data_IF_109011574778
#
_entry.id   IF_109011574778
#
_cell.length_a   1.000
_cell.length_b   1.000
_cell.length_c   1.000
_cell.angle_alpha   90.00
_cell.angle_beta   90.00
_cell.angle_gamma   90.00
#
_symmetry.space_group_name_H-M   'P 1'
#
loop_
_entity.id
_entity.type
_entity.pdbx_description
1 polymer ?
#
# COMPACT_ATOMS: atom_id res chain seq x y z
N UNK A 1 18.52 -33.02 85.37
CA UNK A 1 18.08 -32.60 84.33
C UNK A 1 17.62 -31.47 84.01
N UNK A 2 18.69 -31.31 82.86
CA UNK A 2 18.94 -29.54 82.05
C UNK A 2 18.42 -29.95 80.90
N UNK A 3 17.57 -29.47 79.83
CA UNK A 3 17.29 -29.44 78.76
C UNK A 3 17.98 -28.75 77.98
N UNK A 4 18.84 -28.96 76.81
CA UNK A 4 19.48 -28.09 76.33
C UNK A 4 18.62 -27.80 74.99
N UNK A 5 18.42 -27.00 74.23
CA UNK A 5 17.76 -26.50 73.37
C UNK A 5 18.79 -26.10 72.47
N UNK A 6 18.43 -26.81 71.01
CA UNK A 6 19.45 -26.61 69.73
C UNK A 6 18.66 -26.01 68.85
N UNK A 7 18.83 -24.86 68.39
CA UNK A 7 18.55 -23.99 67.36
C UNK A 7 18.92 -24.04 66.24
N UNK A 8 18.62 -24.82 65.31
CA UNK A 8 18.76 -25.30 63.98
C UNK A 8 18.56 -23.69 63.04
N UNK A 9 19.54 -23.26 62.31
CA UNK A 9 19.38 -22.21 61.43
C UNK A 9 19.37 -22.84 59.94
N UNK A 10 17.90 -22.28 59.48
CA UNK A 10 18.03 -22.35 57.90
C UNK A 10 18.75 -21.95 56.91
N UNK A 11 19.49 -22.31 56.54
CA UNK A 11 20.51 -21.85 55.12
C UNK A 11 19.70 -22.02 54.04
N UNK A 12 19.12 -20.38 53.87
CA UNK A 12 18.29 -20.66 52.41
C UNK A 12 19.40 -20.23 51.24
N UNK A 13 19.57 -21.13 50.24
CA UNK A 13 20.03 -21.26 49.11
C UNK A 13 19.51 -20.76 48.48
N UNK A 14 19.67 -19.68 47.99
CA UNK A 14 19.45 -18.77 46.65
C UNK A 14 19.81 -19.66 45.12
N UNK A 15 18.62 -20.40 44.83
CA UNK A 15 18.74 -20.96 43.39
C UNK A 15 18.75 -19.76 41.87
N UNK A 16 20.08 -19.36 41.74
CA UNK A 16 20.35 -18.83 40.61
C UNK A 16 19.53 -19.79 39.39
N UNK A 17 17.84 -19.00 39.16
CA UNK A 17 17.30 -19.33 38.06
C UNK A 17 18.35 -19.17 37.09
N UNK A 18 18.93 -20.02 36.04
CA UNK A 18 19.44 -19.92 34.77
C UNK A 18 18.54 -19.54 34.08
N UNK A 19 17.99 -18.70 33.69
CA UNK A 19 17.37 -18.18 32.35
C UNK A 19 17.36 -19.19 31.55
N UNK A 20 16.36 -20.33 30.87
CA UNK A 20 16.50 -20.75 29.96
C UNK A 20 16.39 -20.03 28.46
N UNK A 21 16.82 -20.42 27.20
CA UNK A 21 17.10 -19.38 26.24
C UNK A 21 15.51 -19.14 26.37
N UNK A 22 15.45 -17.51 26.15
CA UNK A 22 13.55 -17.09 25.36
C UNK A 22 13.43 -17.90 23.98
N UNK A 23 12.70 -18.67 23.96
CA UNK A 23 12.25 -19.34 22.64
C UNK A 23 11.24 -18.16 21.98
N UNK A 24 11.80 -17.79 20.86
CA UNK A 24 11.50 -16.97 20.30
C UNK A 24 10.14 -16.67 20.09
N UNK A 25 9.18 -15.80 21.14
CA UNK A 25 7.76 -15.71 20.96
C UNK A 25 7.64 -15.04 19.48
N UNK A 26 6.38 -15.60 18.51
CA UNK A 26 6.29 -14.27 17.41
C UNK A 26 5.78 -12.95 17.88
N UNK A 27 5.49 -12.13 17.01
CA UNK A 27 5.40 -10.85 17.41
C UNK A 27 3.94 -10.66 18.12
N UNK A 28 4.13 -9.59 18.79
CA UNK A 28 2.29 -9.54 19.32
C UNK A 28 1.48 -9.18 18.75
N UNK A 29 -0.08 -9.86 18.86
CA UNK A 29 -1.01 -9.38 18.16
C UNK A 29 -1.04 -8.50 17.52
N UNK A 30 -0.96 -7.50 18.80
CA UNK A 30 -1.52 -5.84 18.39
C UNK A 30 -0.53 -5.31 17.47
N UNK A 31 1.21 -6.12 17.35
CA UNK A 31 1.84 -5.00 16.58
C UNK A 31 1.80 -5.69 15.34
N UNK A 32 1.65 -7.19 14.71
CA UNK A 32 1.27 -7.88 13.97
C UNK A 32 -0.40 -6.82 13.71
N UNK A 33 -1.00 -6.52 13.91
CA UNK A 33 -2.11 -5.67 13.47
C UNK A 33 -1.72 -4.36 13.33
N UNK A 34 -1.26 -3.76 13.71
CA UNK A 34 -0.36 -2.62 13.14
C UNK A 34 0.30 -2.61 11.91
N UNK A 35 1.31 -3.24 11.96
CA UNK A 35 1.54 -3.72 10.42
C UNK A 35 0.89 -3.69 9.11
N UNK A 36 -0.22 -4.28 9.88
CA UNK A 36 -1.11 -4.58 8.54
C UNK A 36 -1.40 -3.95 8.29
N UNK A 37 -2.40 -2.67 9.21
CA UNK A 37 -2.84 -1.55 8.82
C UNK A 37 -1.96 -0.40 8.22
N UNK A 38 -0.94 -0.66 8.64
CA UNK A 38 -0.08 0.10 8.09
C UNK A 38 0.38 -0.12 6.74
N UNK A 39 0.66 -1.10 6.25
CA UNK A 39 0.89 -2.07 5.04
C UNK A 39 -0.55 -1.36 4.28
N UNK A 40 -2.14 -1.51 4.72
CA UNK A 40 -3.16 -0.92 3.75
C UNK A 40 -2.66 0.76 3.48
N UNK A 41 -2.42 1.72 4.61
CA UNK A 41 -2.27 2.68 4.42
C UNK A 41 -1.19 3.15 3.06
N UNK A 42 0.27 2.37 3.51
CA UNK A 42 1.50 2.83 2.39
C UNK A 42 1.10 2.07 0.94
N UNK A 43 0.15 0.85 0.74
CA UNK A 43 -0.54 0.87 -0.23
C UNK A 43 -1.52 1.94 -0.92
N UNK A 44 -2.06 2.10 -0.23
CA UNK A 44 -3.07 3.70 -0.79
C UNK A 44 -2.65 4.73 -0.60
N UNK A 45 -1.41 5.35 0.04
CA UNK A 45 -0.34 6.37 -0.30
C UNK A 45 0.29 5.93 -1.86
N UNK A 46 1.07 4.78 -1.69
CA UNK A 46 1.80 4.28 -3.50
C UNK A 46 1.07 4.85 -4.52
N UNK A 47 -0.82 4.21 -4.74
CA UNK A 47 -1.44 4.14 -5.71
C UNK A 47 -2.23 6.14 -5.59
N UNK A 48 -2.34 6.61 -4.77
CA UNK A 48 -3.01 7.49 -4.33
C UNK A 48 -1.65 8.74 -5.17
N UNK A 49 -0.67 8.53 -4.83
CA UNK A 49 0.55 9.45 -5.32
C UNK A 49 1.00 9.07 -6.81
N UNK A 50 0.81 7.76 -7.71
CA UNK A 50 0.63 7.61 -8.65
C UNK A 50 -0.53 8.17 -9.88
N UNK A 51 -1.04 8.53 -9.34
CA UNK A 51 -2.69 9.37 -9.41
C UNK A 51 -2.58 10.67 -9.32
N UNK A 52 -1.75 11.43 -8.21
CA UNK A 52 -1.19 12.76 -8.07
C UNK A 52 -0.14 13.11 -9.13
N UNK A 53 0.74 12.07 -9.41
CA UNK A 53 1.53 12.50 -10.42
C UNK A 53 1.24 12.43 -11.76
N UNK A 54 -0.07 11.61 -12.08
CA UNK A 54 -0.70 11.79 -13.49
C UNK A 54 -1.20 13.17 -13.76
N UNK A 55 -2.13 13.60 -12.32
CA UNK A 55 -2.04 15.43 -13.01
C UNK A 55 -1.34 16.56 -13.24
N UNK A 56 -0.04 16.00 -12.00
CA UNK A 56 0.64 17.18 -12.34
C UNK A 56 1.49 17.16 -13.52
N UNK A 57 1.62 15.97 -14.19
CA UNK A 57 1.51 15.81 -15.72
C UNK A 57 1.19 16.54 -16.66
N UNK A 58 -0.22 16.36 -16.42
CA UNK A 58 -1.57 16.86 -16.93
C UNK A 58 -1.61 18.22 -17.44
N UNK A 59 -0.50 19.05 -15.97
CA UNK A 59 -0.55 20.49 -15.62
C UNK A 59 0.71 21.03 -15.90
N UNK A 60 1.91 20.48 -16.51
CA UNK A 60 2.82 20.69 -16.88
C UNK A 60 3.81 20.48 -15.29
N UNK A 61 3.72 20.33 -14.32
CA UNK A 61 4.13 20.48 -13.37
C UNK A 61 5.48 18.68 -13.22
N UNK A 62 6.11 18.71 -13.89
CA UNK A 62 7.13 17.78 -13.94
C UNK A 62 8.16 17.35 -12.68
N UNK A 63 8.48 18.83 -12.20
CA UNK A 63 9.01 18.16 -10.69
C UNK A 63 8.17 17.34 -9.85
N UNK A 64 6.78 18.45 -9.90
CA UNK A 64 5.70 17.56 -8.49
C UNK A 64 5.56 16.46 -9.23
N UNK A 65 5.04 16.06 -10.62
CA UNK A 65 5.15 14.45 -10.80
C UNK A 65 6.04 13.83 -10.54
N UNK A 66 7.43 14.41 -10.45
CA UNK A 66 8.55 13.00 -10.41
C UNK A 66 8.57 13.63 -8.85
N UNK A 67 7.94 14.06 -8.04
CA UNK A 67 8.27 13.75 -6.36
C UNK A 67 7.49 12.87 -6.07
N UNK A 68 6.05 12.51 -6.42
CA UNK A 68 5.13 11.60 -6.18
C UNK A 68 5.60 10.85 -6.25
N UNK A 69 6.00 10.42 -7.67
CA UNK A 69 6.59 9.26 -8.17
C UNK A 69 7.85 8.67 -7.32
N UNK A 70 8.77 9.41 -6.59
CA UNK A 70 9.71 9.00 -6.09
C UNK A 70 9.10 8.60 -4.55
N UNK A 71 8.17 9.48 -3.87
CA UNK A 71 7.52 8.86 -2.34
C UNK A 71 6.73 7.67 -2.95
N UNK A 72 5.76 7.42 -3.57
CA UNK A 72 5.27 6.24 -4.22
C UNK A 72 6.36 5.61 -4.27
N UNK A 73 7.35 4.83 -4.67
CA UNK A 73 8.32 4.37 -4.84
C UNK A 73 8.82 3.94 -3.19
N UNK A 74 9.22 4.68 -2.36
CA UNK A 74 9.48 4.54 -0.74
C UNK A 74 8.38 4.30 -0.53
N UNK A 75 6.97 4.66 -0.13
CA UNK A 75 6.20 3.73 0.40
C UNK A 75 5.61 2.03 -0.03
N UNK A 76 5.62 2.05 -1.43
CA UNK A 76 6.10 0.58 -2.27
C UNK A 76 6.77 -0.26 -1.73
N UNK A 77 8.16 0.20 -2.19
CA UNK A 77 9.71 -0.63 -2.06
C UNK A 77 10.11 -0.69 -0.60
N UNK A 78 9.98 0.20 -0.10
CA UNK A 78 10.75 0.15 1.23
C UNK A 78 9.67 -0.13 2.59
N UNK A 79 8.84 1.16 2.56
CA UNK A 79 7.63 1.05 4.09
C UNK A 79 6.61 -0.33 3.93
N UNK A 80 6.24 -0.52 2.89
CA UNK A 80 5.18 -1.68 2.90
C UNK A 80 5.92 -2.99 2.58
N UNK A 81 7.00 -2.97 1.94
CA UNK A 81 7.92 -4.23 2.05
C UNK A 81 8.72 -4.57 3.05
N UNK A 82 9.15 -3.85 3.98
CA UNK A 82 9.73 -4.00 5.24
C UNK A 82 8.55 -4.81 6.26
N UNK A 83 7.85 -3.71 6.21
CA UNK A 83 6.18 -4.47 6.77
C UNK A 83 6.01 -5.72 6.94
N UNK A 84 5.35 -5.82 5.63
CA UNK A 84 5.80 -7.39 4.91
C UNK A 84 6.16 -8.07 5.81
N UNK A 85 7.47 -7.98 4.73
CA UNK A 85 8.39 -8.90 5.94
C UNK A 85 8.46 -8.88 7.41
N UNK A 86 8.32 -8.11 8.13
CA UNK A 86 8.01 -7.72 9.53
C UNK A 86 6.95 -8.84 10.33
N UNK A 87 5.84 -9.13 9.30
CA UNK A 87 4.77 -10.03 9.64
C UNK A 87 4.88 -11.42 9.13
N UNK A 88 5.86 -11.88 8.29
CA UNK A 88 5.88 -12.70 7.22
C UNK A 88 5.01 -12.78 6.52
N UNK A 89 4.23 -11.95 5.81
CA UNK A 89 3.44 -12.07 4.86
C UNK A 89 3.24 -12.79 3.66
N UNK A 90 3.96 -13.25 3.00
CA UNK A 90 4.48 -13.91 1.87
C UNK A 90 4.55 -15.08 2.50
N UNK A 91 3.89 -15.98 1.85
CA UNK A 91 3.94 -17.12 1.83
C UNK A 91 4.59 -18.14 1.03
N UNK A 92 3.96 -19.52 1.02
CA UNK A 92 4.47 -20.26 -0.37
C UNK A 92 3.46 -20.14 -1.40
N UNK A 93 3.76 -20.06 -2.72
CA UNK A 93 2.57 -20.02 -3.67
C UNK A 93 1.35 -20.91 -3.75
N UNK A 94 1.06 -21.72 -2.55
CA UNK A 94 -0.24 -22.40 -2.77
C UNK A 94 -0.79 -22.01 -1.90
N UNK A 95 -0.32 -21.35 -0.71
CA UNK A 95 -0.91 -20.60 0.51
C UNK A 95 -1.43 -19.31 -0.40
N UNK A 96 -0.54 -18.53 -0.32
CA UNK A 96 -1.14 -17.04 -1.41
C UNK A 96 -1.87 -17.07 -2.19
N UNK A 97 -2.08 -18.33 -3.00
CA UNK A 97 -2.89 -18.33 -3.86
C UNK A 97 -4.10 -18.84 -3.11
N UNK A 98 -4.27 -19.74 -2.38
CA UNK A 98 -5.52 -19.79 -1.45
C UNK A 98 -5.97 -18.71 -0.91
N UNK A 99 -4.88 -18.06 -0.51
CA UNK A 99 -6.10 -17.06 0.42
C UNK A 99 -6.05 -15.64 -0.19
N UNK A 100 -5.61 -15.42 -1.72
CA UNK A 100 -6.16 -14.99 -3.02
C UNK A 100 -7.41 -15.14 -3.50
N UNK A 101 -7.78 -16.62 -3.42
CA UNK A 101 -8.77 -17.25 -4.17
C UNK A 101 -9.98 -17.02 -2.73
N UNK A 102 -9.67 -16.88 -2.08
CA UNK A 102 -10.81 -16.46 -0.49
C UNK A 102 -11.27 -15.11 -0.46
N UNK A 103 -10.06 -13.99 -0.78
CA UNK A 103 -10.52 -13.06 -1.29
C UNK A 103 -11.50 -12.45 -1.95
N UNK A 104 -11.01 -12.96 -3.30
CA UNK A 104 -11.65 -12.27 -4.84
C UNK A 104 -13.07 -13.12 -4.91
N UNK A 105 -12.92 -14.29 -4.35
CA UNK A 105 -14.86 -15.04 -3.72
C UNK A 105 -15.41 -14.15 -3.22
N UNK A 106 -14.77 -13.74 -2.05
CA UNK A 106 -15.56 -13.05 -0.94
C UNK A 106 -15.89 -11.15 -1.92
N UNK A 107 -15.09 -10.47 -2.30
CA UNK A 107 -15.15 -9.62 -3.17
C UNK A 107 -16.58 -9.55 -4.21
N UNK A 108 -16.38 -10.55 -4.92
CA UNK A 108 -17.39 -11.17 -5.86
C UNK A 108 -18.60 -11.14 -5.39
N UNK A 109 -18.85 -12.15 -4.60
CA UNK A 109 -20.00 -12.59 -4.06
C UNK A 109 -20.67 -12.04 -2.96
N UNK A 110 -19.75 -10.77 -2.31
CA UNK A 110 -20.86 -10.50 -1.22
C UNK A 110 -20.32 -8.90 -1.23
N UNK A 111 -19.28 -8.65 -1.49
CA UNK A 111 -18.72 -7.27 -1.30
C UNK A 111 -19.02 -6.53 -2.25
N UNK A 112 -18.96 -6.43 -3.65
CA UNK A 112 -19.12 -5.75 -4.97
C UNK A 112 -20.69 -5.80 -5.06
N UNK A 113 -21.35 -6.82 -4.65
CA UNK A 113 -22.81 -6.87 -4.91
C UNK A 113 -23.52 -6.26 -3.91
N UNK A 114 -22.78 -6.29 -3.04
CA UNK A 114 -23.70 -5.13 -1.89
C UNK A 114 -23.10 -4.15 -1.38
N UNK A 115 -22.23 -3.30 -2.27
CA UNK A 115 -21.48 -2.10 -3.03
C UNK A 115 -22.98 -1.24 -3.80
N UNK A 116 -22.55 -2.26 -4.86
CA UNK A 116 -24.08 -2.05 -5.64
C UNK A 116 -25.04 -1.69 -5.60
N UNK A 117 -25.50 -2.44 -5.06
CA UNK A 117 -26.73 -2.07 -4.29
C UNK A 117 -27.25 -1.00 -3.39
N UNK A 118 -26.10 -0.75 -2.64
CA UNK A 118 -25.97 0.23 -2.00
C UNK A 118 -25.98 1.47 -2.84
N UNK A 119 -25.59 1.81 -3.74
CA UNK A 119 -25.42 2.94 -4.98
C UNK A 119 -26.57 2.74 -5.78
N UNK A 120 -27.12 1.45 -5.83
CA UNK A 120 -28.38 1.84 -6.69
C UNK A 120 -29.61 2.68 -5.04
N UNK A 121 -29.76 1.95 -4.19
CA UNK A 121 -30.37 3.01 -3.42
C UNK A 121 -30.04 4.29 -2.82
N UNK A 122 -29.19 4.57 -2.74
CA UNK A 122 -28.64 6.02 -2.61
C UNK A 122 -28.52 6.79 -4.64
N UNK A 123 -28.91 6.42 -5.54
CA UNK A 123 -29.37 6.72 -6.68
C UNK A 123 -28.09 7.47 -7.19
N UNK A 124 -27.17 6.88 -7.31
CA UNK A 124 -25.76 6.75 -7.60
C UNK A 124 -25.51 5.48 -8.97
N UNK A 125 -26.13 5.26 -10.46
CA UNK A 125 -26.17 4.32 -11.42
C UNK A 125 -24.96 4.22 -11.63
N UNK A 126 -23.73 5.28 -11.54
CA UNK A 126 -22.60 5.27 -12.21
C UNK A 126 -21.23 4.19 -11.11
N UNK A 127 -21.35 4.15 -10.09
CA UNK A 127 -20.80 3.41 -8.89
C UNK A 127 -21.68 2.05 -8.41
N UNK A 128 -23.16 1.79 -9.21
CA UNK A 128 -23.49 0.69 -9.05
C UNK A 128 -23.07 -0.18 -10.12
N UNK A 129 -23.05 0.47 -11.08
CA UNK A 129 -22.20 -0.32 -12.61
C UNK A 129 -21.18 -0.52 -12.09
N UNK A 130 -19.95 0.04 -11.79
CA UNK A 130 -18.57 0.11 -11.38
C UNK A 130 -18.42 -1.20 -10.71
N UNK A 131 -19.20 -0.97 -9.32
CA UNK A 131 -19.38 -2.40 -8.49
C UNK A 131 -19.77 -3.58 -9.43
N UNK A 132 -21.01 -4.08 -10.09
CA UNK A 132 -21.25 -4.86 -10.96
C UNK A 132 -19.88 -5.70 -11.58
N UNK A 133 -18.96 -4.49 -12.58
CA UNK A 133 -18.09 -4.72 -13.02
C UNK A 133 -17.08 -5.29 -12.29
N UNK A 134 -16.83 -4.74 -10.78
CA UNK A 134 -15.74 -4.91 -10.58
C UNK A 134 -15.70 -6.30 -9.72
N UNK A 135 -17.21 -7.12 -9.36
CA UNK A 135 -17.56 -8.15 -9.01
C UNK A 135 -17.45 -8.92 -10.26
N UNK A 136 -17.77 -9.23 -11.54
CA UNK A 136 -17.15 -10.10 -12.35
C UNK A 136 -15.58 -10.22 -12.69
N UNK A 137 -15.01 -9.11 -12.61
CA UNK A 137 -13.68 -9.28 -12.91
C UNK A 137 -12.77 -9.81 -11.68
N UNK A 138 -13.39 -9.84 -10.28
CA UNK A 138 -12.86 -10.63 -9.05
C UNK A 138 -13.33 -11.68 -9.36
N UNK A 139 -14.53 -12.51 -9.93
CA UNK A 139 -14.55 -13.89 -10.07
C UNK A 139 -13.88 -14.17 -11.26
N UNK A 140 -13.10 -13.29 -12.20
CA UNK A 140 -12.97 -14.09 -12.89
C UNK A 140 -11.07 -14.32 -12.44
N UNK A 141 -11.03 -13.51 -11.57
CA UNK A 141 -9.55 -13.64 -11.13
C UNK A 141 -9.14 -14.82 -9.77
N UNK A 142 -10.28 -15.27 -9.28
CA UNK A 142 -10.35 -16.10 -8.26
C UNK A 142 -10.79 -17.29 -9.68
N UNK A 143 -10.94 -17.58 -10.36
CA UNK A 143 -11.05 -18.67 -11.53
C UNK A 143 -10.08 -18.66 -12.09
N UNK A 144 -8.84 -17.58 -12.10
CA UNK A 144 -7.48 -18.36 -12.85
C UNK A 144 -6.84 -18.23 -11.87
N UNK A 145 -6.85 -18.19 -10.78
CA UNK A 145 -6.10 -18.57 -9.14
C UNK A 145 -6.43 -19.90 -9.03
N UNK A 146 -7.57 -20.06 -9.37
CA UNK A 146 -7.95 -21.63 -9.11
C UNK A 146 -6.88 -22.36 -9.54
N UNK A 147 -7.48 -22.22 -10.91
CA UNK A 147 -6.38 -23.43 -12.11
C UNK A 147 -4.93 -23.67 -11.76
N UNK A 148 -4.53 -22.15 -11.21
CA UNK A 148 -3.02 -21.60 -11.42
C UNK A 148 -2.65 -22.89 -9.60
N UNK A 149 -3.33 -22.66 -8.77
CA UNK A 149 -3.18 -23.99 -7.45
C UNK A 149 -3.56 -24.98 -7.83
N UNK A 150 -4.22 -25.52 -8.83
CA UNK A 150 -4.22 -26.71 -9.57
C UNK A 150 -3.01 -26.98 -10.00
N UNK A 151 -2.52 -26.46 -11.07
CA UNK A 151 -1.11 -26.14 -11.67
C UNK A 151 0.29 -26.22 -10.61
N UNK A 152 -0.13 -25.55 -9.44
CA UNK A 152 1.23 -25.75 -8.55
C UNK A 152 1.01 -26.99 -7.31
N UNK A 153 -0.19 -27.51 -7.31
CA UNK A 153 -0.01 -28.64 -6.65
C UNK A 153 0.04 -30.16 -7.30
N UNK A 154 -0.07 -30.06 -8.57
CA UNK A 154 0.35 -30.87 -9.14
C UNK A 154 1.44 -30.74 -10.08
N UNK A 155 2.77 -30.73 -10.05
CA UNK A 155 3.51 -30.58 -11.31
C UNK A 155 3.59 -32.11 -11.75
N UNK A 156 3.79 -31.65 -13.40
CA UNK A 156 3.60 -32.88 -14.18
C UNK A 156 2.57 -33.00 -15.33
N UNK A 157 1.28 -32.61 -14.26
CA UNK A 157 0.12 -32.73 -14.61
C UNK A 157 -0.45 -32.53 -15.96
N UNK A 158 -0.19 -31.34 -16.56
CA UNK A 158 0.25 -30.96 -18.09
C UNK A 158 -0.89 -29.70 -17.76
N UNK A 159 -1.67 -29.36 -16.76
CA UNK A 159 -2.56 -28.14 -16.16
C UNK A 159 -1.38 -26.97 -16.56
N UNK A 160 -1.80 -25.89 -16.91
CA UNK A 160 -0.74 -24.83 -17.53
C UNK A 160 -1.40 -23.67 -16.84
N UNK A 161 -0.69 -22.83 -16.08
CA UNK A 161 -1.29 -21.56 -14.87
C UNK A 161 -1.39 -20.50 -15.88
N UNK A 162 -2.81 -20.18 -16.15
CA UNK A 162 -3.06 -18.46 -16.45
C UNK A 162 -2.16 -17.64 -16.73
N UNK A 163 -1.92 -16.78 -18.00
CA UNK A 163 -1.00 -15.77 -17.74
C UNK A 163 -2.08 -14.57 -17.34
N UNK A 164 -3.15 -14.60 -16.85
CA UNK A 164 -4.04 -13.01 -16.98
C UNK A 164 -4.55 -12.26 -18.26
N UNK A 165 -5.46 -11.42 -18.26
CA UNK A 165 -5.44 -10.60 -19.12
C UNK A 165 -4.40 -9.49 -18.54
N UNK A 166 -3.86 -8.66 -19.83
CA UNK A 166 -3.36 -7.34 -19.91
C UNK A 166 -4.23 -6.31 -19.96
N UNK A 167 -4.98 -5.73 -19.16
CA UNK A 167 -5.80 -4.96 -18.82
C UNK A 167 -5.19 -3.23 -19.42
N UNK A 168 -5.45 -2.30 -20.68
CA UNK A 168 -4.69 -1.31 -20.66
C UNK A 168 -5.11 -0.39 -19.10
N UNK A 169 -4.18 0.34 -19.16
CA UNK A 169 -4.96 1.15 -17.72
C UNK A 169 -5.83 2.10 -18.07
N UNK A 170 -6.90 2.77 -17.00
CA UNK A 170 -7.52 3.91 -17.46
C UNK A 170 -6.69 5.34 -17.11
N UNK A 171 -6.94 6.36 -17.22
CA UNK A 171 -6.33 7.17 -17.17
C UNK A 171 -7.03 8.18 -15.89
N UNK A 172 -6.20 8.44 -14.38
CA UNK A 172 -6.93 8.99 -13.87
C UNK A 172 -7.22 10.67 -14.30
N UNK A 173 -8.02 11.45 -14.30
CA UNK A 173 -7.99 12.69 -13.89
C UNK A 173 -9.01 13.02 -13.04
N UNK A 174 -8.08 14.32 -12.59
CA UNK A 174 -9.12 15.38 -11.49
C UNK A 174 -10.59 14.82 -12.01
N UNK A 175 -11.48 15.12 -10.76
CA UNK A 175 -12.84 15.09 -10.83
C UNK A 175 -13.29 15.24 -9.28
N UNK A 176 -14.61 15.04 -9.38
CA UNK A 176 -14.92 15.57 -7.93
C UNK A 176 -15.87 13.68 -8.02
N UNK A 177 -16.50 14.14 -6.40
CA UNK A 177 -17.12 12.49 -5.89
C UNK A 177 -18.10 12.87 -6.80
N UNK A 178 -18.38 11.93 -7.55
CA UNK A 178 -20.04 11.56 -8.24
C UNK A 178 -21.17 11.28 -7.36
N UNK A 179 -20.83 10.33 -6.37
CA UNK A 179 -21.46 10.09 -5.24
C UNK A 179 -21.59 10.39 -3.48
N UNK A 180 -22.66 10.23 -3.09
CA UNK A 180 -22.46 10.87 -1.50
C UNK A 180 -22.54 9.85 -0.49
N UNK A 181 -22.39 10.13 1.02
CA UNK A 181 -23.19 9.57 1.78
C UNK A 181 -22.36 8.12 1.96
N UNK A 182 -23.28 6.87 2.14
CA UNK A 182 -22.69 5.15 2.07
C UNK A 182 -21.91 4.52 0.87
N UNK A 183 -22.35 5.28 -0.47
CA UNK A 183 -21.60 4.86 -1.55
C UNK A 183 -20.25 5.64 -1.51
N UNK A 184 -20.13 6.71 -1.69
CA UNK A 184 -18.93 7.71 -1.34
C UNK A 184 -18.08 6.42 -0.26
N UNK A 185 -18.70 6.51 1.07
CA UNK A 185 -17.79 5.60 1.88
C UNK A 185 -17.07 4.07 1.11
N UNK A 186 -18.08 3.31 0.18
CA UNK A 186 -17.93 2.28 0.03
C UNK A 186 -17.00 2.28 -1.26
N UNK A 187 -16.64 3.56 -2.05
CA UNK A 187 -15.53 3.67 -3.29
C UNK A 187 -14.50 4.49 -2.01
N UNK A 188 -14.57 4.46 -1.08
CA UNK A 188 -12.93 5.06 -0.37
C UNK A 188 -12.56 4.01 0.08
N UNK A 189 -13.00 3.09 0.39
CA UNK A 189 -13.11 1.62 0.89
C UNK A 189 -12.91 0.88 -0.16
N UNK A 190 -12.95 1.07 -1.41
CA UNK A 190 -12.71 0.24 -2.59
C UNK A 190 -11.58 0.43 -2.76
N UNK A 191 -11.00 2.04 -2.88
CA UNK A 191 -9.53 2.34 -3.72
C UNK A 191 -8.50 2.13 -2.46
N UNK A 192 -8.95 1.42 -1.16
CA UNK A 192 -7.91 1.10 -0.31
C UNK A 192 -7.86 -0.60 -0.50
N UNK A 193 -9.06 -0.69 -1.12
CA UNK A 193 -8.83 -2.59 -0.60
C UNK A 193 -8.45 -2.89 -2.47
N UNK A 194 -7.86 -2.14 -3.51
CA UNK A 194 -7.89 -1.80 -4.89
C UNK A 194 -6.21 -1.68 -4.67
N UNK A 195 -6.32 -0.84 -4.01
CA UNK A 195 -4.49 -0.53 -3.96
C UNK A 195 -3.70 -1.44 -3.09
N UNK A 196 -4.62 -2.31 -2.05
CA UNK A 196 -3.95 -3.40 -1.03
C UNK A 196 -3.53 -4.57 -2.01
N UNK A 197 -4.58 -4.89 -2.88
CA UNK A 197 -4.59 -6.19 -3.95
C UNK A 197 -3.73 -6.17 -5.00
N UNK A 198 -3.25 -4.66 -5.52
CA UNK A 198 -2.12 -4.57 -6.14
C UNK A 198 -0.80 -4.36 -5.58
N UNK A 199 -0.69 -4.50 -4.23
CA UNK A 199 0.29 -4.11 -3.77
C UNK A 199 1.23 -5.56 -2.57
N UNK A 200 -0.27 -6.48 -2.60
CA UNK A 200 0.07 -7.82 -2.35
C UNK A 200 0.21 -8.79 -3.64
N UNK A 201 -0.27 -8.58 -4.59
CA UNK A 201 -0.25 -9.12 -5.77
C UNK A 201 1.10 -9.02 -6.71
N UNK A 202 2.01 -7.74 -6.27
CA UNK A 202 2.62 -7.69 -6.96
C UNK A 202 4.50 -8.27 -6.12
N UNK A 203 3.64 -8.22 -4.25
CA UNK A 203 5.09 -9.06 -3.61
C UNK A 203 4.84 -10.58 -4.18
N UNK A 204 3.68 -10.94 -4.31
CA UNK A 204 3.44 -12.53 -4.73
C UNK A 204 4.03 -12.75 -6.21
N UNK A 205 4.43 -11.91 -7.17
CA UNK A 205 4.47 -12.23 -8.34
C UNK A 205 6.06 -12.20 -7.89
N UNK A 206 7.02 -11.40 -7.38
CA UNK A 206 8.09 -11.07 -6.80
C UNK A 206 8.52 -12.90 -6.51
N UNK A 207 7.77 -12.85 -5.41
CA UNK A 207 7.86 -14.43 -4.35
C UNK A 207 7.82 -16.07 -5.70
N UNK A 208 6.20 -15.31 -6.73
CA UNK A 208 6.56 -17.02 -7.33
C UNK A 208 8.22 -16.72 -8.61
N UNK A 209 8.40 -15.54 -8.61
CA UNK A 209 9.92 -15.21 -9.68
C UNK A 209 10.96 -16.05 -9.17
N UNK A 210 11.39 -15.65 -7.78
CA UNK A 210 12.07 -15.86 -7.00
C UNK A 210 12.03 -17.35 -6.87
N UNK A 211 11.05 -18.07 -6.84
CA UNK A 211 10.78 -19.39 -6.75
C UNK A 211 10.85 -20.56 -7.84
N UNK A 212 11.20 -19.20 -8.87
CA UNK A 212 11.61 -19.82 -10.51
C UNK A 212 10.31 -20.29 -11.10
N UNK A 213 8.71 -19.99 -10.66
CA UNK A 213 7.63 -19.90 -11.15
C UNK A 213 6.75 -19.05 -12.15
N UNK A 214 7.94 -18.80 -12.76
CA UNK A 214 7.45 -17.39 -14.11
C UNK A 214 6.33 -17.43 -14.45
N UNK A 215 5.50 -18.14 -14.86
CA UNK A 215 4.33 -18.35 -15.30
C UNK A 215 3.06 -18.05 -14.22
N UNK A 216 3.40 -18.29 -13.36
CA UNK A 216 2.79 -18.09 -11.99
C UNK A 216 3.16 -15.95 -11.69
N UNK A 217 4.07 -16.00 -11.73
CA UNK A 217 4.53 -14.37 -11.96
C UNK A 217 4.04 -13.53 -12.76
N UNK A 218 3.83 -13.88 -14.13
CA UNK A 218 2.84 -12.85 -14.85
C UNK A 218 1.46 -13.25 -14.82
N UNK A 219 0.64 -13.87 -13.89
CA UNK A 219 -0.40 -13.92 -13.82
C UNK A 219 -0.44 -13.07 -12.82
N UNK A 220 0.27 -13.07 -11.50
CA UNK A 220 0.17 -12.05 -10.17
C UNK A 220 0.68 -10.63 -10.74
N UNK A 221 0.83 -10.46 -11.64
CA UNK A 221 1.86 -8.94 -12.47
C UNK A 221 0.65 -8.61 -13.17
N UNK A 222 0.08 -9.38 -13.58
CA UNK A 222 -1.44 -9.07 -14.90
C UNK A 222 -2.25 -8.82 -14.09
N UNK A 223 -2.53 -9.30 -12.88
CA UNK A 223 -3.88 -9.65 -11.94
C UNK A 223 -3.56 -7.91 -11.18
N UNK A 224 -2.44 -7.75 -10.62
CA UNK A 224 -2.61 -6.26 -9.54
C UNK A 224 -1.97 -5.47 -10.81
N UNK A 225 -1.83 -5.42 -11.99
CA UNK A 225 -2.02 -4.37 -13.35
C UNK A 225 -3.06 -3.68 -13.22
N UNK A 226 -4.05 -4.81 -13.29
CA UNK A 226 -5.84 -4.89 -13.39
C UNK A 226 -6.56 -4.20 -12.40
N UNK A 227 -5.61 -4.79 -10.61
CA UNK A 227 -6.16 -3.91 -9.48
C UNK A 227 -5.95 -2.51 -10.03
N UNK A 228 -4.96 -2.16 -9.93
CA UNK A 228 -4.37 -0.46 -9.72
C UNK A 228 -4.70 0.44 -11.32
N UNK A 229 -4.66 -0.31 -12.40
CA UNK A 229 -4.60 0.32 -13.87
C UNK A 229 -6.21 0.34 -14.11
N UNK A 230 -7.54 -0.55 -13.41
CA UNK A 230 -8.55 -0.33 -14.00
C UNK A 230 -9.78 -0.49 -12.23
N UNK A 231 -9.17 -1.08 -11.89
CA UNK A 231 -10.16 -1.00 -10.34
C UNK A 231 -10.11 0.11 -10.27
N UNK A 232 -9.00 0.25 -9.37
CA UNK A 232 -8.63 1.60 -8.41
C UNK A 232 -8.56 3.00 -9.22
N UNK A 233 -8.55 2.54 -10.58
CA UNK A 233 -8.45 4.00 -11.66
C UNK A 233 -9.62 4.29 -11.70
N UNK A 234 -10.58 3.37 -12.00
CA UNK A 234 -12.37 3.95 -12.65
C UNK A 234 -12.79 4.15 -11.01
N UNK A 235 -12.48 3.57 -9.78
CA UNK A 235 -12.99 4.04 -8.63
C UNK A 235 -12.18 5.48 -8.08
N UNK A 236 -11.40 6.12 -8.15
CA UNK A 236 -10.77 7.34 -8.36
C UNK A 236 -11.27 7.87 -8.87
N UNK A 237 -11.65 7.99 -9.72
CA UNK A 237 -12.77 9.10 -10.93
C UNK A 237 -14.09 9.31 -10.43
N UNK A 238 -14.62 7.80 -9.90
CA UNK A 238 -15.78 8.56 -9.29
C UNK A 238 -15.89 8.60 -7.50
N UNK A 239 -15.04 8.84 -6.43
CA UNK A 239 -14.20 8.81 -6.03
C UNK A 239 -14.10 10.65 -5.28
N UNK A 240 -13.43 10.89 -6.68
CA UNK A 240 -13.04 12.83 -6.60
C UNK A 240 -11.51 12.53 -5.63
N UNK A 241 -11.02 11.71 -5.93
CA UNK A 241 -9.60 11.02 -5.54
C UNK A 241 -8.41 12.51 -5.73
N UNK A 242 -8.55 12.65 -7.32
CA UNK A 242 -7.68 13.64 -7.51
C UNK A 242 -8.04 14.88 -7.70
N UNK A 243 -7.48 15.99 -7.17
CA UNK A 243 -8.19 17.61 -7.14
C UNK A 243 -6.80 18.01 -7.91
N UNK A 244 -6.77 19.18 -7.85
CA UNK A 244 -5.75 20.10 -8.12
C UNK A 244 -4.45 19.81 -7.87
N UNK A 245 -3.21 20.28 -8.23
CA UNK A 245 -1.83 19.77 -7.54
C UNK A 245 -1.69 20.58 -6.46
N UNK A 246 -2.33 21.49 -5.81
CA UNK A 246 -2.26 22.72 -4.60
C UNK A 246 -3.17 21.28 -3.44
N UNK A 247 -4.11 21.10 -3.85
CA UNK A 247 -4.93 20.25 -3.07
C UNK A 247 -4.66 18.42 -2.92
N UNK A 248 -3.85 18.11 -3.87
CA UNK A 248 -3.20 16.78 -3.66
C UNK A 248 -1.91 17.06 -2.58
N UNK A 249 -0.96 18.03 -3.03
CA UNK A 249 0.06 18.39 -1.90
C UNK A 249 -0.30 18.56 -0.83
N UNK A 250 -1.86 19.34 -0.77
CA UNK A 250 -2.26 19.22 0.88
C UNK A 250 -2.63 18.34 1.37
N UNK A 251 -2.83 17.12 0.97
CA UNK A 251 -3.87 16.20 1.33
C UNK A 251 -2.65 15.00 1.54
N UNK A 252 -1.40 15.20 0.56
CA UNK A 252 -0.19 14.50 0.99
C UNK A 252 0.39 15.04 1.95
N UNK A 253 1.09 15.91 2.68
CA UNK A 253 1.16 16.91 3.98
C UNK A 253 0.46 16.33 4.67
N UNK A 254 -1.15 16.33 4.49
CA UNK A 254 -1.44 15.94 5.88
C UNK A 254 -1.69 14.52 6.72
N UNK A 255 -1.73 13.61 5.39
CA UNK A 255 -1.54 12.31 5.50
C UNK A 255 -0.06 11.90 6.14
N UNK A 256 0.82 12.37 5.40
CA UNK A 256 2.21 11.74 5.44
C UNK A 256 2.61 12.70 7.06
N UNK A 257 1.83 14.21 7.54
CA UNK A 257 2.48 14.66 9.06
C UNK A 257 1.41 13.87 9.93
N UNK A 258 0.11 12.83 9.64
CA UNK A 258 -0.35 12.89 10.68
C UNK A 258 0.37 11.11 10.97
N UNK A 259 1.18 10.34 10.01
CA UNK A 259 1.98 9.14 9.78
C UNK A 259 3.14 9.84 10.66
N UNK A 260 3.95 10.39 10.20
CA UNK A 260 5.04 10.80 11.02
C UNK A 260 4.89 11.06 13.05
N UNK A 261 4.15 11.88 12.63
CA UNK A 261 4.10 12.33 14.18
C UNK A 261 3.11 12.02 15.41
N UNK A 262 1.50 10.62 14.52
CA UNK A 262 0.82 10.06 15.12
C UNK A 262 0.44 8.77 15.15
N UNK A 263 0.49 8.25 13.98
CA UNK A 263 0.66 6.50 13.83
C UNK A 263 1.92 5.90 13.89
N UNK A 264 2.60 6.21 13.14
CA UNK A 264 3.78 5.66 13.40
C UNK A 264 4.49 5.56 14.95
N UNK A 265 4.63 6.76 15.11
CA UNK A 265 5.37 7.03 16.48
C UNK A 265 4.09 6.10 17.58
N UNK A 266 2.98 6.06 17.48
CA UNK A 266 2.41 5.41 18.44
C UNK A 266 2.32 3.69 18.12
N UNK A 267 2.79 3.24 17.04
CA UNK A 267 2.49 1.78 16.86
C UNK A 267 4.52 1.93 17.21
N UNK A 268 5.01 2.38 17.29
CA UNK A 268 6.37 2.21 17.60
C UNK A 268 6.31 2.40 19.14
N UNK A 269 5.70 2.60 20.27
CA UNK A 269 5.44 2.88 21.66
C UNK A 269 5.12 1.31 21.67
N UNK A 270 4.05 0.78 20.78
CA UNK A 270 2.87 -0.38 21.66
C UNK A 270 3.79 -1.72 20.98
N UNK A 271 4.90 -1.55 20.22
CA UNK A 271 5.46 -2.57 19.87
C UNK A 271 7.16 -2.94 20.76
N UNK A 272 7.44 -1.61 21.19
CA UNK A 272 8.54 -1.36 22.35
C UNK A 272 7.67 -2.11 23.79
N UNK A 273 6.57 -1.57 23.98
CA UNK A 273 6.15 -2.13 25.03
C UNK A 273 5.42 -3.67 25.29
N UNK A 274 5.54 -4.03 23.76
CA UNK A 274 5.36 -5.43 23.60
C UNK A 274 6.65 -6.44 24.04
N UNK A 275 7.55 -5.35 23.97
CA UNK A 275 8.64 -6.04 23.27
C UNK A 275 9.65 -6.26 22.13
N UNK A 276 9.09 -5.91 20.99
CA UNK A 276 8.67 -5.95 19.79
C UNK A 276 9.90 -5.00 19.12
N UNK A 277 11.33 -5.15 19.47
CA UNK A 277 11.92 -4.37 19.33
C UNK A 277 12.31 -3.78 18.10
N UNK A 278 12.39 -5.17 17.01
CA UNK A 278 12.53 -4.84 15.56
C UNK A 278 11.71 -3.98 14.75
N UNK A 279 10.44 -4.44 15.26
CA UNK A 279 9.09 -3.70 14.69
C UNK A 279 9.33 -2.01 15.40
N UNK A 280 9.42 -2.00 16.66
CA UNK A 280 9.44 -0.77 17.15
C UNK A 280 10.60 0.34 16.56
N UNK A 281 11.31 -0.15 16.17
CA UNK A 281 12.76 0.40 15.38
C UNK A 281 12.24 0.63 14.04
N UNK A 282 11.31 -0.01 12.99
CA UNK A 282 10.81 -0.35 11.68
C UNK A 282 9.93 1.10 11.79
N UNK A 283 9.19 1.11 12.48
CA UNK A 283 8.02 2.14 12.98
C UNK A 283 8.33 3.80 13.15
N UNK A 284 9.77 3.75 13.96
CA UNK A 284 10.25 4.97 14.25
C UNK A 284 11.08 5.28 12.87
N UNK A 285 11.65 4.48 12.18
CA UNK A 285 12.23 4.92 10.71
C UNK A 285 11.05 5.14 9.65
N UNK A 286 10.55 4.60 10.00
CA UNK A 286 9.57 5.45 8.75
C UNK A 286 8.72 6.33 8.96
N UNK A 287 8.49 6.49 10.35
CA UNK A 287 8.13 8.03 11.27
C UNK A 287 9.37 8.67 10.33
N UNK A 288 9.92 8.61 10.24
CA UNK A 288 11.21 9.90 10.24
C UNK A 288 11.11 10.17 8.52
N UNK A 289 11.26 9.11 7.70
CA UNK A 289 10.80 9.29 6.15
C UNK A 289 9.58 9.86 5.96
N UNK A 290 8.27 9.63 6.59
CA UNK A 290 7.14 10.33 6.46
C UNK A 290 7.41 11.66 6.93
N UNK A 291 8.39 12.25 7.84
CA UNK A 291 8.77 13.42 8.12
C UNK A 291 9.49 14.19 6.67
N UNK A 292 10.35 13.74 6.47
CA UNK A 292 11.15 14.05 5.18
C UNK A 292 10.18 14.41 3.73
N UNK A 293 9.07 13.01 3.64
CA UNK A 293 8.02 13.00 2.55
C UNK A 293 6.85 14.65 2.24
N UNK A 294 6.69 14.80 4.30
CA UNK A 294 5.57 16.01 4.31
C UNK A 294 6.50 17.49 4.42
N UNK A 295 7.84 17.28 4.11
CA UNK A 295 8.65 18.83 4.21
C UNK A 295 8.95 18.79 3.02
N UNK A 296 8.94 17.59 1.96
CA UNK A 296 9.02 17.78 0.31
C UNK A 296 7.90 18.25 -0.21
N UNK A 297 6.59 17.78 0.47
CA UNK A 297 5.73 18.25 -0.43
C UNK A 297 5.69 19.62 -0.36
N UNK A 298 5.23 20.03 1.44
CA UNK A 298 5.35 21.38 1.54
C UNK A 298 6.40 22.37 1.07
N UNK A 299 7.61 21.69 0.41
CA UNK A 299 8.34 22.48 -0.71
C UNK A 299 8.12 22.66 -1.52
N UNK A 300 7.30 21.95 -2.39
CA UNK A 300 6.79 22.03 -3.43
C UNK A 300 5.01 22.31 -3.93
N UNK A 301 4.32 22.60 -2.48
CA UNK A 301 3.40 23.64 -2.76
C UNK A 301 3.71 24.88 -2.27
N UNK A 302 4.83 25.43 -1.72
CA UNK A 302 5.34 26.92 -1.55
C UNK A 302 5.92 27.55 -3.03
N UNK A 303 7.03 26.32 -3.58
CA UNK A 303 6.98 26.77 -5.19
C UNK A 303 5.89 27.04 -5.95
N UNK A 304 5.21 25.91 -6.23
CA UNK A 304 3.63 26.09 -6.98
C UNK A 304 3.13 27.61 -6.78
N UNK A 305 2.93 27.87 -5.55
CA UNK A 305 2.46 28.84 -4.96
C UNK A 305 2.71 30.48 -5.70
N UNK A 306 4.57 30.29 -5.53
CA UNK A 306 5.17 31.45 -5.45
C UNK A 306 5.61 31.90 -7.49
N UNK A 307 5.01 30.61 -8.05
CA UNK A 307 4.92 30.67 -9.56
C UNK A 307 5.95 30.23 -10.16
N UNK A 308 6.21 29.37 -9.73
CA UNK A 308 7.54 28.09 -10.07
C UNK A 308 8.66 29.29 -11.64
N UNK A 309 9.38 30.09 -10.32
CA UNK A 309 10.16 30.58 -10.66
C UNK A 309 11.72 29.91 -10.33
N UNK A 310 11.82 29.31 -11.23
CA UNK A 310 12.87 28.04 -11.88
C UNK A 310 13.44 27.56 -13.10
N UNK A 311 12.85 28.15 -13.72
CA UNK A 311 12.86 27.35 -15.32
C UNK A 311 13.23 28.93 -16.55
N UNK A 312 13.76 29.89 -16.24
CA UNK A 312 13.59 31.13 -17.17
C UNK A 312 14.63 31.90 -16.28
N UNK A 313 16.08 31.40 -16.68
CA UNK A 313 17.42 32.49 -16.46
C UNK A 313 19.03 31.34 -16.90
N UNK A 314 18.81 31.72 -18.62
CA UNK A 314 20.42 31.48 -18.89
C UNK A 314 20.80 30.73 -20.22
N UNK A 315 19.87 30.95 -21.52
CA UNK A 315 20.55 31.57 -22.82
C UNK A 315 19.73 32.47 -23.34
N UNK A 316 20.53 33.48 -23.50
CA UNK A 316 21.14 34.23 -24.64
C UNK A 316 21.96 35.62 -24.13
N UNK A 317 23.27 35.05 -23.44
CA UNK A 317 24.22 36.19 -23.91
C UNK A 317 24.89 35.60 -24.67
N UNK A 318 25.08 36.45 -26.22
CA UNK A 318 26.40 36.98 -27.15
C UNK A 318 25.46 36.59 -28.37
N UNK A 319 25.32 37.50 -29.32
CA UNK A 319 26.27 37.72 -30.28
C UNK A 319 25.39 38.80 -31.67
N UNK A 320 25.95 40.40 -31.03
CA UNK A 320 26.26 41.36 -32.35
C UNK A 320 25.56 41.46 -33.84
N UNK A 321 25.28 42.64 -33.93
CA UNK A 321 24.82 43.49 -34.87
C UNK A 321 24.79 43.22 -36.33
N UNK A 322 23.59 42.99 -37.07
CA UNK A 322 23.82 43.17 -38.47
C UNK A 322 23.74 44.28 -38.91
N UNK A 323 24.72 44.99 -39.37
CA UNK A 323 24.06 46.17 -40.56
C UNK A 323 24.75 45.60 -42.00
N UNK A 324 24.20 46.04 -43.11
CA UNK A 324 24.52 46.76 -44.08
C UNK A 324 23.67 47.82 -44.82
N UNK A 325 24.41 48.63 -45.61
CA UNK A 325 23.77 49.50 -46.70
C UNK A 325 22.77 50.45 -46.08
N UNK A 326 22.77 51.58 -46.89
CA UNK A 326 23.61 52.27 -48.10
C UNK A 326 25.13 53.50 -47.51
#
# INVERSE_FOLDING_TARGET
MRRATVVSAVVAGAVIGLAGPAQAAGLDPQTRRNALTAMEGEAYAHASYLAYAQEAERTDQEGIASLFRATAETERYDHFAAEAELINFVHGNADNLRESIAGEEREATVVYPSYAEQARLDDCPEAADLFTELAGDEATHAARFRVALEAVLNPGSGIVVPVGEVVPPVPIVRSTPACSGRTQDNLETTLRGEAFANAKYTLYAEHARATGQRRLARLWDNTAGQELGEHFAQTAILAGLVGSDADNLRKAIAGEEYEATTMYPTFSRQAAAAGDDRAAALFAEIAHDEADHASAFLRALVDLSLGGSGGEEAKKGGRQPTSPKA
#
